data_IF_569826940373
#
_entry.id   IF_569826940373
#
_cell.length_a   1.000
_cell.length_b   1.000
_cell.length_c   1.000
_cell.angle_alpha   90.00
_cell.angle_beta   90.00
_cell.angle_gamma   90.00
#
_symmetry.space_group_name_H-M   'P 1'
#
loop_
_entity.id
_entity.type
_entity.pdbx_description
1 polymer ?
#
# COMPACT_ATOMS: atom_id res chain seq x y z
N UNK A 1 11.13 -14.43 -3.67
CA UNK A 1 10.57 -12.69 -3.72
C UNK A 1 10.54 -12.47 -4.99
N UNK A 2 10.69 -10.92 -4.99
CA UNK A 2 10.42 -10.40 -5.74
C UNK A 2 12.28 -10.15 -7.01
N UNK A 3 13.40 -10.66 -6.43
CA UNK A 3 14.42 -10.59 -7.29
C UNK A 3 13.78 -12.49 -7.96
N UNK A 4 13.63 -13.44 -7.71
CA UNK A 4 13.52 -14.01 -7.89
C UNK A 4 12.46 -14.24 -9.52
N UNK A 5 11.08 -13.34 -9.19
CA UNK A 5 10.56 -13.39 -10.14
C UNK A 5 11.04 -12.23 -11.04
N UNK A 6 11.82 -10.82 -11.27
CA UNK A 6 12.75 -10.53 -12.08
C UNK A 6 13.44 -11.20 -12.71
N UNK A 7 14.34 -12.34 -11.94
CA UNK A 7 15.16 -13.67 -12.87
C UNK A 7 14.68 -14.06 -13.71
N UNK A 8 13.20 -14.59 -13.78
CA UNK A 8 12.43 -15.48 -14.62
C UNK A 8 11.59 -14.55 -15.48
N UNK A 9 11.83 -12.74 -15.65
CA UNK A 9 11.02 -12.58 -16.63
C UNK A 9 10.00 -11.39 -16.21
N UNK A 10 9.59 -11.65 -14.62
CA UNK A 10 8.73 -11.01 -14.01
C UNK A 10 7.51 -11.55 -14.37
N UNK A 11 6.34 -11.10 -13.68
CA UNK A 11 5.25 -12.05 -13.48
C UNK A 11 4.45 -12.63 -14.91
N UNK A 12 4.21 -11.66 -15.57
CA UNK A 12 3.91 -11.85 -16.92
C UNK A 12 4.16 -13.78 -17.81
N UNK A 13 5.57 -13.44 -17.56
CA UNK A 13 6.13 -14.69 -18.15
C UNK A 13 6.02 -16.20 -17.08
N UNK A 14 6.38 -15.33 -15.75
CA UNK A 14 6.05 -16.40 -14.91
C UNK A 14 4.89 -17.22 -14.74
N UNK A 15 3.77 -16.25 -14.91
CA UNK A 15 2.47 -16.96 -15.03
C UNK A 15 1.56 -17.30 -16.11
N UNK A 16 2.43 -16.94 -17.07
CA UNK A 16 1.85 -17.14 -18.85
C UNK A 16 0.90 -16.20 -19.19
N UNK A 17 0.77 -15.52 -18.42
CA UNK A 17 -0.66 -14.32 -18.38
C UNK A 17 0.05 -13.07 -19.60
N UNK A 18 -0.69 -13.03 -20.44
CA UNK A 18 -0.57 -11.41 -21.59
C UNK A 18 -1.30 -10.79 -21.65
N UNK A 19 -2.38 -10.60 -20.84
CA UNK A 19 -3.08 -9.44 -20.19
C UNK A 19 -2.72 -8.62 -19.20
N UNK A 20 -3.30 -7.19 -18.74
CA UNK A 20 -3.19 -6.37 -18.04
C UNK A 20 -2.96 -6.84 -16.57
N UNK A 21 -1.92 -6.59 -15.91
CA UNK A 21 -1.70 -6.73 -14.48
C UNK A 21 -1.11 -6.08 -13.59
N UNK A 22 -2.15 -5.98 -12.32
CA UNK A 22 -1.94 -4.71 -11.31
C UNK A 22 -1.24 -5.60 -9.81
N UNK A 23 -0.31 -4.67 -9.15
CA UNK A 23 0.10 -5.20 -8.41
C UNK A 23 0.01 -4.39 -6.92
N UNK A 24 -0.59 -4.56 -6.16
CA UNK A 24 -0.73 -4.11 -4.38
C UNK A 24 0.37 -3.76 -4.13
N UNK A 25 0.35 -1.96 -3.57
CA UNK A 25 1.79 -1.81 -2.96
C UNK A 25 2.05 -2.65 -1.23
N UNK A 26 1.27 -3.29 -1.14
CA UNK A 26 1.46 -4.02 0.22
C UNK A 26 0.85 -3.10 1.50
N UNK A 27 0.46 -1.96 0.81
CA UNK A 27 -0.67 -0.84 2.18
C UNK A 27 -1.66 -1.95 3.20
N UNK A 28 -2.17 -2.68 2.03
CA UNK A 28 -3.24 -3.66 2.59
C UNK A 28 -2.92 -4.84 3.61
N UNK A 29 -1.96 -5.46 2.99
CA UNK A 29 -1.37 -6.43 3.82
C UNK A 29 -0.66 -5.55 5.28
N UNK A 30 0.24 -4.95 5.01
CA UNK A 30 0.70 -3.94 6.55
C UNK A 30 -0.58 -3.84 7.35
N UNK A 31 -1.81 -3.62 7.13
CA UNK A 31 -3.09 -3.81 7.76
C UNK A 31 -3.69 -4.76 8.50
N UNK A 32 -3.27 -5.89 7.60
CA UNK A 32 -4.18 -7.23 7.64
C UNK A 32 -3.38 -7.57 8.67
N UNK A 33 -1.89 -7.32 9.05
CA UNK A 33 -1.32 -7.97 10.18
C UNK A 33 -1.22 -7.28 11.29
N UNK A 34 -2.11 -5.93 11.32
CA UNK A 34 -2.50 -5.12 12.75
C UNK A 34 -3.29 -5.43 13.58
N UNK A 35 -4.72 -5.70 12.66
CA UNK A 35 -5.76 -5.59 12.99
C UNK A 35 -6.41 -7.17 13.20
N UNK A 36 -5.82 -8.02 12.55
CA UNK A 36 -6.03 -9.39 12.57
C UNK A 36 -7.20 -9.49 11.06
N UNK A 37 -7.99 -10.49 10.79
CA UNK A 37 -8.44 -10.87 10.00
C UNK A 37 -9.27 -10.04 9.19
N UNK A 38 -9.29 -9.87 8.00
CA UNK A 38 -10.37 -9.01 6.84
C UNK A 38 -11.75 -9.54 7.27
N UNK A 39 -11.97 -10.57 7.35
CA UNK A 39 -13.52 -11.10 7.79
C UNK A 39 -13.84 -10.09 9.30
N UNK A 40 -13.25 -9.95 9.68
CA UNK A 40 -13.30 -8.98 11.49
C UNK A 40 -14.05 -7.57 11.05
N UNK A 41 -12.89 -7.00 10.30
CA UNK A 41 -13.00 -5.99 9.34
C UNK A 41 -14.54 -5.63 8.43
N UNK A 42 -14.82 -6.48 7.62
CA UNK A 42 -15.69 -6.46 6.68
C UNK A 42 -16.67 -7.15 7.32
N UNK A 43 -16.81 -7.08 8.86
CA UNK A 43 -18.32 -7.23 9.60
C UNK A 43 -18.68 -6.29 10.25
N UNK A 44 -17.52 -5.67 10.12
CA UNK A 44 -17.67 -3.78 11.34
C UNK A 44 -17.86 -4.50 12.83
N UNK A 45 -17.08 -5.41 13.16
CA UNK A 45 -16.97 -5.84 14.87
C UNK A 45 -15.56 -5.65 14.62
N UNK A 46 -15.35 -5.09 16.07
CA UNK A 46 -14.09 -4.62 16.88
C UNK A 46 -13.60 -6.01 16.51
N UNK A 47 -11.86 -6.10 16.23
CA UNK A 47 -11.39 -7.38 16.59
C UNK A 47 -11.12 -7.45 18.16
N UNK A 48 -11.12 -9.07 18.48
CA UNK A 48 -10.56 -8.76 19.81
C UNK A 48 -9.07 -9.28 20.33
N UNK A 49 -8.70 -8.32 20.77
CA UNK A 49 -7.26 -7.63 20.17
C UNK A 49 -6.45 -9.00 20.93
N UNK A 50 -5.45 -9.94 21.00
CA UNK A 50 -5.21 -10.49 21.18
C UNK A 50 -3.49 -10.24 21.15
N UNK A 51 -3.22 -9.67 21.87
CA UNK A 51 -1.90 -9.18 22.26
C UNK A 51 -0.36 -9.89 21.58
N UNK A 52 -0.93 -10.91 21.59
CA UNK A 52 0.52 -12.30 21.53
C UNK A 52 0.93 -12.49 20.39
N UNK A 53 0.29 -11.94 18.88
CA UNK A 53 0.46 -12.67 17.78
C UNK A 53 0.53 -11.04 16.63
N UNK A 54 0.47 -9.90 17.54
CA UNK A 54 0.84 -8.85 16.04
C UNK A 54 2.22 -9.01 15.43
N UNK A 55 1.99 -9.45 14.24
CA UNK A 55 3.16 -9.00 13.12
C UNK A 55 3.66 -7.66 12.47
N UNK A 56 2.87 -6.94 12.50
CA UNK A 56 2.79 -5.44 12.80
C UNK A 56 3.32 -4.72 14.08
N UNK A 57 4.59 -4.36 13.90
CA UNK A 57 5.55 -3.96 14.90
C UNK A 57 4.97 -2.15 15.09
N UNK A 58 4.92 -1.49 13.91
CA UNK A 58 5.08 -0.24 13.82
C UNK A 58 4.84 0.28 12.36
N UNK A 59 4.23 1.68 12.69
CA UNK A 59 3.97 2.02 11.62
C UNK A 59 4.67 3.86 12.02
N UNK A 60 5.78 4.63 10.73
CA UNK A 60 5.68 5.70 11.15
C UNK A 60 5.92 6.43 9.56
N UNK A 61 7.10 7.77 9.72
CA UNK A 61 6.74 8.29 8.42
C UNK A 61 8.11 7.52 7.74
N UNK A 62 9.02 6.77 7.67
CA UNK A 62 9.80 6.17 7.24
C UNK A 62 9.16 5.36 6.36
N UNK A 63 7.66 4.38 6.50
CA UNK A 63 7.43 3.42 6.43
C UNK A 63 6.86 2.14 7.56
N UNK A 64 6.49 0.72 7.47
CA UNK A 64 5.73 -0.01 8.17
C UNK A 64 6.85 -1.32 8.37
N UNK A 65 7.01 -1.26 9.58
CA UNK A 65 7.96 -2.53 9.89
C UNK A 65 6.85 -3.88 10.97
N UNK A 66 7.37 -4.92 10.49
CA UNK A 66 6.47 -5.93 10.68
C UNK A 66 7.29 -7.17 10.65
N UNK A 67 6.69 -8.45 10.81
CA UNK A 67 7.84 -9.59 11.18
C UNK A 67 6.66 -10.64 10.15
N UNK A 68 7.91 -11.27 9.16
CA UNK A 68 7.17 -12.06 8.54
C UNK A 68 7.05 -13.01 9.17
N UNK A 69 5.89 -13.46 8.45
CA UNK A 69 4.99 -15.01 8.90
C UNK A 69 5.82 -15.91 8.62
N UNK A 70 6.80 -15.98 7.44
CA UNK A 70 7.20 -17.26 6.96
C UNK A 70 9.02 -17.88 7.81
N UNK A 71 9.17 -16.70 8.47
CA UNK A 71 10.72 -16.64 9.01
C UNK A 71 10.64 -16.05 10.65
N UNK A 72 9.92 -15.29 10.72
CA UNK A 72 9.84 -14.02 11.74
C UNK A 72 10.76 -13.03 11.76
N UNK A 73 11.61 -13.06 10.72
CA UNK A 73 12.36 -11.97 10.15
C UNK A 73 11.75 -10.55 10.26
N UNK A 74 12.10 -9.16 11.29
CA UNK A 74 11.99 -8.22 10.97
C UNK A 74 12.23 -7.37 9.60
N UNK A 75 11.40 -7.22 8.98
CA UNK A 75 11.04 -6.14 7.36
C UNK A 75 10.71 -4.99 8.10
N UNK A 76 11.37 -3.85 6.94
CA UNK A 76 10.71 -2.41 7.04
C UNK A 76 10.57 -2.46 5.52
N UNK A 77 9.23 -2.02 5.33
CA UNK A 77 8.49 -1.86 4.19
C UNK A 77 8.35 -0.33 4.40
N UNK A 78 9.41 0.31 2.82
CA UNK A 78 9.35 1.62 2.85
C UNK A 78 8.47 2.04 1.33
N UNK A 79 8.18 3.18 0.95
CA UNK A 79 7.86 3.56 -0.24
C UNK A 79 8.39 3.46 -1.46
N UNK A 80 9.44 3.66 -1.29
CA UNK A 80 11.05 3.37 -1.78
C UNK A 80 11.03 1.65 -2.27
N UNK A 81 11.08 1.03 -1.09
CA UNK A 81 10.98 -0.63 -1.93
C UNK A 81 9.93 -1.47 -1.80
N UNK A 82 8.65 -0.85 -1.42
CA UNK A 82 7.00 -0.74 -2.25
C UNK A 82 7.20 -1.14 -3.89
N UNK A 83 8.01 0.25 -4.19
CA UNK A 83 7.91 0.53 -5.92
C UNK A 83 8.94 -0.29 -6.30
N UNK A 84 10.42 -0.58 -5.64
CA UNK A 84 11.19 -1.68 -6.09
C UNK A 84 11.03 -2.64 -6.76
N UNK A 85 9.94 -3.57 -5.46
CA UNK A 85 9.29 -4.78 -5.38
C UNK A 85 8.67 -5.31 -6.77
N UNK A 86 7.37 -3.98 -6.43
CA UNK A 86 6.35 -3.76 -8.02
C UNK A 86 6.96 -3.67 -8.79
N UNK A 87 8.27 -2.97 -9.20
CA UNK A 87 9.10 -2.83 -10.72
C UNK A 87 9.77 -4.05 -10.84
N UNK A 88 9.90 -4.57 -10.24
CA UNK A 88 10.86 -6.26 -10.32
C UNK A 88 9.57 -7.24 -10.35
N UNK A 89 8.77 -7.26 -9.90
CA UNK A 89 7.86 -8.06 -10.06
C UNK A 89 7.16 -8.01 -11.52
N UNK A 90 7.30 -6.49 -12.10
CA UNK A 90 7.11 -6.09 -13.84
C UNK A 90 5.40 -6.14 -13.86
N UNK A 91 4.67 -6.10 -12.70
CA UNK A 91 3.13 -6.07 -13.33
C UNK A 91 2.89 -4.72 -14.07
N UNK A 92 1.92 -4.01 -15.44
CA UNK A 92 1.83 -3.01 -15.58
C UNK A 92 1.31 -1.88 -15.33
N UNK A 93 0.70 -1.68 -13.84
CA UNK A 93 0.15 -1.03 -12.67
C UNK A 93 0.62 -1.44 -11.77
N UNK A 94 1.03 0.02 -11.37
CA UNK A 94 1.91 -0.48 -9.53
C UNK A 94 1.09 0.61 -8.72
N UNK A 95 1.05 0.26 -7.85
CA UNK A 95 0.18 0.96 -6.96
C UNK A 95 1.36 1.68 -5.62
N UNK A 96 1.03 3.08 -5.34
CA UNK A 96 1.18 3.93 -4.76
C UNK A 96 1.22 3.25 -3.04
N UNK A 97 2.17 3.15 -2.07
CA UNK A 97 2.57 2.78 -0.77
C UNK A 97 1.73 3.85 0.36
N UNK A 98 0.51 3.28 0.53
CA UNK A 98 -0.13 4.08 1.28
C UNK A 98 -0.61 3.42 2.67
N UNK A 99 -0.93 3.99 4.03
CA UNK A 99 -1.67 3.44 5.00
C UNK A 99 -3.07 2.99 4.94
N UNK A 100 -3.65 2.20 4.79
CA UNK A 100 -4.94 1.64 4.78
C UNK A 100 -5.76 1.63 5.93
N UNK A 101 -6.29 2.81 6.37
CA UNK A 101 -6.72 3.39 7.75
C UNK A 101 -7.91 2.71 8.21
N UNK A 102 -7.73 2.16 9.43
CA UNK A 102 -8.48 1.25 9.47
C UNK A 102 -10.05 2.12 9.88
N UNK A 103 -11.64 1.46 9.65
CA UNK A 103 -12.94 2.08 9.68
C UNK A 103 -12.74 2.46 11.04
N UNK A 104 -12.76 2.04 11.93
CA UNK A 104 -13.06 2.17 13.78
C UNK A 104 -12.43 3.44 14.06
N UNK A 105 -11.13 3.79 13.52
CA UNK A 105 -10.79 5.19 14.49
C UNK A 105 -11.29 6.59 14.33
N UNK A 106 -10.42 7.16 14.75
CA UNK A 106 -11.30 8.73 14.64
C UNK A 106 -10.24 9.42 13.33
N UNK A 107 -11.34 10.67 13.59
CA UNK A 107 -11.20 11.31 12.40
C UNK A 107 -9.58 12.23 12.30
N UNK A 108 -9.20 12.36 13.53
CA UNK A 108 -8.07 12.51 13.81
C UNK A 108 -6.81 12.38 13.32
N UNK A 109 -6.92 10.19 13.58
CA UNK A 109 -5.97 9.41 13.62
C UNK A 109 -5.85 9.62 12.04
N UNK A 110 -7.20 9.19 10.89
CA UNK A 110 -7.89 9.26 10.01
C UNK A 110 -7.11 10.53 9.21
N UNK A 111 -7.08 11.42 9.71
CA UNK A 111 -6.26 12.46 9.02
C UNK A 111 -4.78 12.45 8.93
N UNK A 112 -4.11 12.43 10.14
CA UNK A 112 -2.53 12.33 10.10
C UNK A 112 -2.38 10.43 9.04
N UNK A 113 -3.44 9.94 9.14
CA UNK A 113 -2.72 8.19 8.26
C UNK A 113 -2.65 8.82 6.88
N UNK A 114 -4.06 9.63 6.65
CA UNK A 114 -3.91 10.30 4.92
C UNK A 114 -2.64 11.25 4.82
N UNK A 115 -2.52 11.79 5.67
CA UNK A 115 -1.29 13.30 5.37
C UNK A 115 -0.38 12.29 5.03
N UNK A 116 0.48 11.27 5.86
CA UNK A 116 1.21 10.53 5.76
C UNK A 116 1.55 9.73 4.66
N UNK A 117 0.26 8.95 4.03
CA UNK A 117 0.12 8.53 3.25
C UNK A 117 0.07 9.20 1.73
N UNK A 118 -0.09 10.66 1.53
CA UNK A 118 0.46 11.91 1.05
C UNK A 118 1.58 11.66 0.77
N UNK A 119 2.35 11.96 1.79
CA UNK A 119 4.00 12.00 1.59
C UNK A 119 4.67 10.60 0.97
N UNK A 120 4.38 9.98 1.84
CA UNK A 120 4.92 8.47 1.31
C UNK A 120 4.51 8.17 -0.85
N UNK A 121 3.19 8.96 -1.16
CA UNK A 121 2.76 8.79 -2.20
C UNK A 121 4.22 9.84 -3.45
N UNK A 122 4.66 11.05 -2.47
CA UNK A 122 5.40 11.52 -3.74
C UNK A 122 7.14 11.00 -3.36
N UNK A 123 6.92 10.32 -2.42
CA UNK A 123 8.66 9.14 -2.63
C UNK A 123 8.61 8.22 -3.62
N UNK A 124 7.05 7.65 -3.12
CA UNK A 124 6.62 6.98 -4.80
C UNK A 124 6.76 7.30 -5.91
N UNK A 125 6.26 8.26 -6.12
CA UNK A 125 6.46 9.17 -7.52
C UNK A 125 8.14 9.18 -7.88
N UNK A 126 8.73 9.78 -6.82
CA UNK A 126 10.38 9.39 -6.89
C UNK A 126 11.08 8.96 -7.29
N UNK A 127 10.92 7.92 -6.28
CA UNK A 127 11.22 6.41 -6.88
C UNK A 127 11.08 5.67 -7.95
N UNK A 128 9.56 5.98 -8.37
CA UNK A 128 9.64 5.90 -9.50
C UNK A 128 9.64 6.20 -11.19
N UNK A 129 9.96 7.71 -10.85
CA UNK A 129 10.80 8.45 -11.89
C UNK A 129 12.43 7.98 -12.20
N UNK A 130 12.97 7.40 -11.02
CA UNK A 130 14.44 7.34 -11.36
C UNK A 130 14.32 6.07 -12.01
N UNK A 131 13.54 5.32 -11.90
CA UNK A 131 13.77 3.65 -13.00
C UNK A 131 12.52 3.61 -13.48
N UNK A 132 11.70 4.77 -14.00
CA UNK A 132 10.58 4.37 -15.11
C UNK A 132 11.21 4.30 -16.62
N UNK A 133 10.89 3.22 -17.31
CA UNK A 133 11.61 2.39 -18.75
C UNK A 133 10.30 2.44 -19.41
N UNK A 134 9.14 3.78 -19.09
CA UNK A 134 8.40 3.90 -20.04
C UNK A 134 7.23 2.30 -20.23
N UNK A 135 7.49 1.22 -19.18
CA UNK A 135 6.79 0.23 -19.21
C UNK A 135 5.66 -0.37 -18.41
N UNK A 136 5.36 0.34 -16.91
CA UNK A 136 5.07 0.37 -16.29
C UNK A 136 4.08 2.05 -15.78
N UNK A 137 2.60 1.67 -15.35
CA UNK A 137 2.31 3.27 -14.61
C UNK A 137 2.12 3.03 -12.92
N UNK A 138 2.24 4.52 -12.42
CA UNK A 138 1.65 4.60 -11.20
C UNK A 138 0.30 4.94 -11.03
N UNK A 139 -0.49 4.46 -9.83
CA UNK A 139 -1.36 4.61 -9.14
C UNK A 139 -1.16 5.86 -8.26
N UNK A 140 -1.80 6.73 -8.09
CA UNK A 140 -2.52 7.00 -6.72
C UNK A 140 -3.22 6.79 -5.74
N UNK A 141 -3.40 6.90 -4.68
CA UNK A 141 -4.55 6.24 -3.40
C UNK A 141 -4.99 7.52 -2.78
N UNK A 142 -6.86 7.73 -2.79
CA UNK A 142 -7.32 8.52 -2.39
C UNK A 142 -7.77 8.11 -1.19
N UNK A 143 -7.27 8.48 -0.01
CA UNK A 143 -7.56 8.50 1.43
C UNK A 143 -8.21 9.06 2.07
N UNK A 144 -8.55 9.15 3.07
CA UNK A 144 -9.55 9.65 4.16
C UNK A 144 -10.44 9.19 5.03
N UNK A 145 -10.71 8.04 4.93
CA UNK A 145 -11.91 6.94 5.46
C UNK A 145 -13.13 7.36 4.86
N UNK A 146 -13.89 8.12 5.62
CA UNK A 146 -15.69 8.01 5.92
C UNK A 146 -15.81 9.98 5.90
N UNK A 147 -14.82 10.25 5.67
CA UNK A 147 -14.52 12.07 6.42
C UNK A 147 -14.35 12.54 4.62
N UNK A 148 -15.74 13.56 4.08
CA UNK A 148 -16.03 14.08 3.00
C UNK A 148 -14.51 14.75 2.51
N UNK A 149 -14.41 15.73 3.78
CA UNK A 149 -13.27 16.87 3.70
C UNK A 149 -11.77 16.45 3.50
N UNK A 150 -11.35 14.79 4.24
CA UNK A 150 -10.46 14.55 4.15
C UNK A 150 -9.91 14.23 2.56
N UNK A 151 -11.06 13.23 2.16
CA UNK A 151 -11.41 12.63 0.70
C UNK A 151 -11.20 13.12 -0.57
N UNK A 152 -11.76 14.81 -0.33
CA UNK A 152 -11.86 15.65 -1.17
C UNK A 152 -10.12 16.29 -0.90
N UNK A 153 -9.69 16.80 0.48
CA UNK A 153 -8.23 17.08 0.17
C UNK A 153 -7.26 15.92 -0.42
N UNK A 154 -7.89 14.52 -0.04
CA UNK A 154 -6.42 12.98 -0.68
C UNK A 154 -6.85 13.44 -2.37
N UNK A 155 -8.16 13.65 -2.96
CA UNK A 155 -8.34 13.49 -4.10
C UNK A 155 -7.28 14.75 -4.92
N UNK A 156 -7.58 15.88 -4.28
CA UNK A 156 -7.19 17.04 -5.01
C UNK A 156 -5.51 16.90 -4.59
N UNK A 157 -5.31 16.27 -3.97
CA UNK A 157 -3.60 16.51 -4.03
C UNK A 157 -3.22 15.38 -5.07
N UNK A 158 -4.00 13.41 -5.56
CA UNK A 158 -3.70 12.65 -6.44
C UNK A 158 -3.91 13.65 -7.45
N UNK A 159 -4.58 13.76 -7.70
CA UNK A 159 -5.07 15.12 -9.55
C UNK A 159 -4.08 16.03 -10.03
N UNK A 160 -3.30 16.76 -8.52
CA UNK A 160 -1.95 17.57 -9.32
C UNK A 160 -0.93 17.29 -8.81
N UNK A 161 -0.81 15.58 -8.78
CA UNK A 161 0.72 15.09 -9.15
C UNK A 161 0.72 14.25 -10.59
N UNK A 162 1.73 13.72 -11.29
CA UNK A 162 2.02 13.40 -12.39
C UNK A 162 1.57 11.57 -12.06
N UNK A 163 0.50 10.96 -10.77
CA UNK A 163 0.39 9.77 -11.39
C UNK A 163 -0.36 9.37 -12.61
N UNK A 164 0.08 8.32 -13.22
CA UNK A 164 -1.31 7.97 -14.23
C UNK A 164 -2.63 7.47 -14.29
N UNK A 165 -2.89 7.27 -12.87
CA UNK A 165 -4.31 7.26 -12.70
C UNK A 165 -4.50 7.21 -11.07
N UNK A 166 -5.93 6.85 -10.45
CA UNK A 166 -6.05 7.55 -8.86
C UNK A 166 -7.20 6.12 -8.88
N UNK A 167 -6.69 5.17 -7.75
CA UNK A 167 -7.31 4.38 -7.09
C UNK A 167 -8.22 5.17 -6.03
N UNK A 168 -9.14 4.20 -5.57
CA UNK A 168 -10.19 4.47 -4.45
C UNK A 168 -9.84 3.80 -3.37
N UNK A 169 -8.86 3.96 -2.07
CA UNK A 169 -8.95 3.37 -1.32
C UNK A 169 -9.85 3.60 0.05
N UNK A 170 -9.66 2.85 1.26
CA UNK A 170 -9.97 2.66 2.81
C UNK A 170 -11.49 3.30 2.78
N UNK A 171 -12.28 2.75 1.88
CA UNK A 171 -13.91 2.55 2.75
C UNK A 171 -14.22 0.84 2.66
N UNK A 172 -13.82 0.22 3.45
CA UNK A 172 -14.03 -1.09 4.03
C UNK A 172 -14.65 -0.72 5.57
N UNK A 173 -16.01 -0.83 5.38
CA UNK A 173 -17.37 -0.67 5.86
C UNK A 173 -18.75 -1.39 5.80
#
# INVERSE_FOLDING_TARGET
>A
GADLIEKMGGLHKFTGWHGPMLTDSGGFQVFSLGEGTMANEIKGRKAVYDDKNKNLLQITEEGATFRSYLDGRKINLTPELAMDIQRKLGADLLMQFDECTPYHVDKDYTARSMEMSIRWGDRCLKQFERHDNGAQALYGIVQGGIHEDLRRHSSDYTKDRDFFGTAVGGCLG
#
